data_IF_506870961293
#
_entry.id   IF_506870961293
#
_cell.length_a   1.000
_cell.length_b   1.000
_cell.length_c   1.000
_cell.angle_alpha   90.00
_cell.angle_beta   90.00
_cell.angle_gamma   90.00
#
_symmetry.space_group_name_H-M   'P 1'
#
loop_
_entity.id
_entity.type
_entity.pdbx_description
1 polymer ?
#
# COMPACT_ATOMS: atom_id res chain seq x y z
N UNK A 1 -2.50 -24.91 -5.73
CA UNK A 1 -2.98 -23.38 -5.88
C UNK A 1 -2.58 -22.43 -7.41
N UNK A 2 -4.22 -22.02 -7.77
CA UNK A 2 -3.81 -21.43 -8.77
C UNK A 2 -3.15 -20.11 -8.76
N UNK A 3 -2.82 -19.46 -10.04
CA UNK A 3 -1.99 -17.63 -10.54
C UNK A 3 -3.01 -17.02 -9.48
N UNK A 4 -4.04 -16.67 -9.86
CA UNK A 4 -4.93 -15.62 -9.56
C UNK A 4 -5.11 -16.18 -7.62
N UNK A 5 -5.19 -17.39 -7.64
CA UNK A 5 -5.13 -17.57 -5.66
C UNK A 5 -4.30 -17.38 -5.07
N UNK A 6 -2.82 -17.19 -5.13
CA UNK A 6 -1.48 -16.58 -4.86
C UNK A 6 -1.51 -15.27 -4.88
N UNK A 7 -2.13 -15.10 -6.00
CA UNK A 7 -2.17 -13.37 -6.38
C UNK A 7 -3.24 -12.83 -4.90
N UNK A 8 -4.36 -13.16 -4.79
CA UNK A 8 -5.21 -12.82 -3.69
C UNK A 8 -4.75 -13.37 -2.27
N UNK A 9 -4.00 -14.35 -2.13
CA UNK A 9 -2.99 -14.26 -0.62
C UNK A 9 -2.22 -13.35 -0.62
N UNK A 10 -1.35 -12.93 -1.64
CA UNK A 10 -0.74 -12.06 -1.20
C UNK A 10 -1.24 -10.68 -1.27
N UNK A 11 -2.39 -10.39 -1.77
CA UNK A 11 -3.27 -8.70 -1.31
C UNK A 11 -3.60 -9.23 -0.34
N UNK A 12 -4.12 -10.18 0.59
CA UNK A 12 -4.43 -10.26 1.59
C UNK A 12 -3.17 -9.97 2.73
N UNK A 13 -1.86 -10.29 2.55
CA UNK A 13 -1.18 -10.37 3.51
C UNK A 13 -0.60 -8.74 3.25
N UNK A 14 -0.33 -8.12 2.04
CA UNK A 14 -0.05 -6.99 1.76
C UNK A 14 -1.08 -5.60 2.43
N UNK A 15 -2.30 -6.18 2.44
CA UNK A 15 -3.20 -5.45 3.37
C UNK A 15 -3.04 -5.61 5.13
N UNK A 16 -2.59 -6.84 5.14
CA UNK A 16 -2.31 -7.11 6.72
C UNK A 16 -0.64 -6.09 7.11
N UNK A 17 -0.13 -6.04 6.42
CA UNK A 17 0.80 -5.43 6.34
C UNK A 17 0.84 -3.66 6.33
N UNK A 18 -0.19 -3.47 5.53
CA UNK A 18 -0.50 -1.60 5.74
C UNK A 18 -1.34 -1.29 6.76
N UNK A 19 -2.04 -2.42 7.06
CA UNK A 19 -2.87 -2.38 8.62
C UNK A 19 -1.78 -2.54 9.49
N UNK A 20 -0.55 -2.68 9.67
CA UNK A 20 0.74 -2.67 10.93
C UNK A 20 1.82 -1.75 10.68
N UNK A 21 1.52 -0.98 9.28
CA UNK A 21 2.85 0.10 9.11
C UNK A 21 3.64 -0.62 8.65
N UNK A 22 3.54 -2.11 8.45
CA UNK A 22 4.86 -2.76 7.94
C UNK A 22 5.30 -2.22 6.10
N UNK A 23 6.20 -1.04 5.93
CA UNK A 23 6.40 -0.52 4.33
C UNK A 23 6.58 -1.04 3.70
N UNK A 24 8.36 -1.51 4.30
CA UNK A 24 9.01 -2.26 3.90
C UNK A 24 8.39 -3.75 3.22
N UNK A 25 7.85 -4.56 4.24
CA UNK A 25 7.30 -5.58 3.60
C UNK A 25 6.25 -4.86 2.81
N UNK A 26 5.40 -4.69 3.49
CA UNK A 26 4.14 -4.16 1.49
C UNK A 26 4.90 -4.14 0.38
N UNK A 27 6.09 -3.49 0.36
CA UNK A 27 6.99 -2.89 -1.24
C UNK A 27 7.28 -4.53 -1.77
N UNK A 28 8.11 -5.42 -0.68
CA UNK A 28 8.24 -6.48 -1.20
C UNK A 28 7.32 -7.76 -1.40
N UNK A 29 6.29 -7.56 -1.00
CA UNK A 29 4.81 -8.38 -1.07
C UNK A 29 4.08 -7.83 -2.62
N UNK A 30 4.00 -6.93 -2.64
CA UNK A 30 4.30 -6.03 -3.96
C UNK A 30 4.54 -6.09 -5.18
N UNK A 31 6.35 -6.41 -5.29
CA UNK A 31 6.65 -6.86 -6.43
C UNK A 31 6.56 -8.31 -6.18
N UNK A 32 6.50 -9.23 -5.55
CA UNK A 32 6.11 -10.42 -5.56
C UNK A 32 4.76 -10.61 -6.16
N UNK A 33 3.40 -10.05 -5.91
CA UNK A 33 2.26 -10.29 -6.59
C UNK A 33 2.11 -9.56 -8.35
N UNK A 34 2.87 -8.41 -8.28
CA UNK A 34 2.64 -7.94 -10.16
C UNK A 34 2.42 -8.87 -10.73
N UNK A 35 4.25 -9.41 -10.51
CA UNK A 35 4.39 -10.11 -12.21
C UNK A 35 2.88 -11.28 -12.24
N UNK A 36 2.25 -11.65 -11.17
CA UNK A 36 1.38 -13.24 -11.27
C UNK A 36 -0.07 -12.20 -12.02
N UNK A 37 -0.66 -10.96 -11.85
CA UNK A 37 -1.74 -10.12 -12.03
C UNK A 37 -1.64 -9.87 -13.88
N UNK A 38 -0.25 -9.40 -13.88
CA UNK A 38 0.37 -9.11 -15.73
C UNK A 38 0.37 -10.27 -16.33
N UNK A 39 -0.06 -11.22 -15.67
CA UNK A 39 0.03 -13.05 -17.01
C UNK A 39 -1.31 -12.89 -17.73
N UNK A 40 -1.78 -13.10 -18.35
CA UNK A 40 -2.92 -13.63 -19.36
C UNK A 40 -3.70 -14.35 -17.97
N UNK A 41 -4.62 -14.46 -17.83
CA UNK A 41 -5.76 -15.16 -16.78
C UNK A 41 -6.91 -15.34 -17.90
N UNK A 42 -7.40 -16.89 -17.55
CA UNK A 42 -8.74 -16.95 -18.21
C UNK A 42 -10.08 -15.92 -18.12
N UNK A 43 -10.50 -15.87 -18.92
CA UNK A 43 -12.05 -15.23 -18.40
C UNK A 43 -13.17 -15.72 -18.38
N UNK A 44 -13.24 -16.99 -17.23
CA UNK A 44 -14.34 -17.69 -17.05
C UNK A 44 -14.55 -17.12 -15.81
N UNK A 45 -15.97 -17.45 -14.76
CA UNK A 45 -16.57 -16.38 -13.96
C UNK A 45 -15.42 -16.75 -12.57
N UNK A 46 -15.08 -17.70 -12.02
CA UNK A 46 -14.31 -17.97 -10.88
C UNK A 46 -12.98 -17.11 -11.22
N UNK A 47 -12.25 -16.79 -12.14
CA UNK A 47 -11.22 -16.17 -12.46
C UNK A 47 -11.63 -14.54 -12.04
N UNK A 48 -12.56 -13.94 -12.91
CA UNK A 48 -13.40 -12.98 -12.47
C UNK A 48 -13.83 -12.42 -11.11
N UNK A 49 -14.25 -13.46 -10.77
CA UNK A 49 -14.92 -13.25 -9.02
C UNK A 49 -13.22 -12.73 -8.15
N UNK A 50 -12.20 -13.87 -9.04
CA UNK A 50 -10.94 -13.25 -8.01
C UNK A 50 -10.50 -12.37 -8.27
N UNK A 51 -10.41 -11.53 -9.34
CA UNK A 51 -9.89 -10.44 -9.84
C UNK A 51 -11.11 -9.26 -9.00
N UNK A 52 -12.28 -9.15 -8.81
CA UNK A 52 -12.98 -8.30 -8.42
C UNK A 52 -12.78 -8.01 -6.72
N UNK A 53 -12.26 -9.27 -6.14
CA UNK A 53 -11.73 -10.02 -4.62
C UNK A 53 -10.80 -8.63 -4.63
N UNK A 54 -9.59 -9.58 -5.61
CA UNK A 54 -8.42 -8.08 -5.60
C UNK A 54 -8.50 -6.76 -5.88
N UNK A 55 -9.43 -6.31 -6.53
CA UNK A 55 -9.54 -5.14 -6.79
C UNK A 55 -10.18 -4.63 -5.69
N UNK A 56 -11.08 -5.40 -4.48
CA UNK A 56 -12.28 -4.60 -3.76
C UNK A 56 -10.82 -4.52 -2.47
N UNK A 57 -9.94 -5.15 -2.58
CA UNK A 57 -8.52 -5.39 -1.21
C UNK A 57 -7.96 -4.02 -2.31
N UNK A 58 -7.62 -3.68 -3.02
CA UNK A 58 -6.55 -2.71 -3.89
C UNK A 58 -7.26 -1.42 -3.35
N UNK A 59 -9.18 -1.33 -3.54
CA UNK A 59 -9.12 0.24 -2.65
C UNK A 59 -8.65 0.35 -1.18
N UNK A 60 -9.15 -0.24 -0.38
CA UNK A 60 -8.66 -0.88 0.73
C UNK A 60 -7.82 0.10 1.22
N UNK A 61 -6.26 -0.97 0.59
CA UNK A 61 -4.81 -0.68 0.71
C UNK A 61 -4.62 0.66 0.19
N UNK A 62 -5.33 1.28 -0.80
CA UNK A 62 -4.98 2.52 -1.16
C UNK A 62 -5.44 3.30 -0.28
N UNK A 63 -6.68 3.40 0.38
CA UNK A 63 -7.65 3.67 1.05
C UNK A 63 -6.28 4.18 2.57
N UNK A 64 -5.45 3.05 3.09
CA UNK A 64 -5.05 3.12 4.31
C UNK A 64 -3.70 3.74 3.92
N UNK A 65 -3.14 3.29 2.68
CA UNK A 65 -1.27 4.25 1.98
C UNK A 65 -1.77 5.58 2.13
N UNK A 66 -2.84 5.64 1.73
CA UNK A 66 -3.60 7.47 1.29
C UNK A 66 -3.36 7.62 2.49
N UNK A 67 -3.97 7.34 3.65
CA UNK A 67 -4.62 8.05 4.95
C UNK A 67 -2.55 8.57 5.63
N UNK A 68 -2.19 7.37 5.35
CA UNK A 68 -0.68 7.35 6.03
C UNK A 68 0.23 8.26 5.20
N UNK A 69 0.26 8.20 4.05
CA UNK A 69 1.04 9.30 3.65
C UNK A 69 0.84 10.94 3.60
N UNK A 70 -0.59 11.11 3.95
CA UNK A 70 -1.65 12.27 4.33
C UNK A 70 -0.75 12.53 5.94
N UNK A 71 -1.07 11.73 6.36
CA UNK A 71 -0.38 11.97 8.07
C UNK A 71 1.11 12.03 8.41
N UNK A 72 2.03 11.10 7.18
CA UNK A 72 3.37 11.35 7.30
C UNK A 72 3.70 13.06 6.51
N UNK A 73 3.30 13.74 5.74
CA UNK A 73 2.91 14.66 5.06
C UNK A 73 2.92 16.17 6.07
N UNK A 74 2.11 15.99 7.33
CA UNK A 74 1.49 16.39 7.90
C UNK A 74 2.44 16.62 9.45
N UNK A 75 3.06 15.52 9.26
CA UNK A 75 4.28 15.32 10.70
C UNK A 75 5.48 16.12 10.30
N UNK A 76 5.89 15.80 8.73
CA UNK A 76 6.91 16.47 8.42
C UNK A 76 6.94 18.06 8.24
N UNK A 77 5.74 18.60 8.20
CA UNK A 77 5.62 20.13 7.76
C UNK A 77 5.51 20.76 9.30
N UNK A 78 4.99 20.19 10.08
CA UNK A 78 4.97 20.37 11.67
C UNK A 78 6.42 20.45 12.20
N UNK A 79 7.26 18.84 11.79
CA UNK A 79 8.94 19.70 12.02
C UNK A 79 9.42 20.67 11.79
N UNK A 80 9.02 20.90 10.13
CA UNK A 80 9.99 21.83 9.44
C UNK A 80 9.41 23.41 10.03
N UNK A 81 8.55 23.65 10.27
CA UNK A 81 7.80 24.68 10.66
C UNK A 81 8.39 24.78 12.16
N UNK A 82 8.61 23.87 12.66
CA UNK A 82 9.77 24.24 14.34
C UNK A 82 11.03 24.66 14.12
N UNK A 83 11.62 23.55 13.32
CA UNK A 83 12.92 23.92 12.72
C UNK A 83 12.97 25.41 12.57
N UNK A 84 12.30 25.71 11.47
CA UNK A 84 12.14 27.40 11.11
C UNK A 84 12.13 28.34 12.08
N UNK A 85 11.39 27.88 12.95
CA UNK A 85 11.07 28.94 14.31
C UNK A 85 12.32 29.02 15.11
N UNK A 86 13.04 27.72 15.48
CA UNK A 86 14.11 27.52 16.39
C UNK A 86 15.06 28.43 15.61
N UNK A 87 15.29 28.29 14.41
CA UNK A 87 16.05 29.41 13.41
C UNK A 87 16.11 30.52 13.25
N UNK A 88 14.92 31.10 13.80
CA UNK A 88 14.67 32.35 13.73
C UNK A 88 14.83 33.11 14.67
N UNK A 89 15.30 32.17 16.07
CA UNK A 89 16.12 33.24 17.72
C UNK A 89 17.39 32.73 17.85
N UNK A 90 17.57 31.72 16.73
CA UNK A 90 19.02 31.58 16.61
C UNK A 90 20.07 32.14 16.49
N UNK A 91 19.51 32.94 14.68
CA UNK A 91 20.21 34.30 14.30
C UNK A 91 20.45 35.23 14.58
N UNK A 92 21.72 35.79 15.15
CA UNK A 92 22.07 37.04 15.35
C UNK A 92 21.54 38.06 14.89
#
# INVERSE_FOLDING_TARGET
MGVLELALGLTRAMLAAAQTQEWSRLIELEAEREPLLLRRHASDPDSLARLDEILAYDRQLQAIVGRARDSAAEQWQQEADRARAIAAYTRP
#
